data_IF_122414658197
#
_entry.id   IF_122414658197
#
_cell.length_a   1.000
_cell.length_b   1.000
_cell.length_c   1.000
_cell.angle_alpha   90.00
_cell.angle_beta   90.00
_cell.angle_gamma   90.00
#
_symmetry.space_group_name_H-M   'P 1'
#
loop_
_entity.id
_entity.type
_entity.pdbx_description
1 polymer ?
#
# COMPACT_ATOMS: atom_id res chain seq x y z
N UNK A 1 -14.50 24.74 -11.06
CA UNK A 1 -13.85 23.32 -10.82
C UNK A 1 -14.99 21.92 -10.83
N UNK A 2 -14.48 20.86 -11.25
CA UNK A 2 -14.70 19.94 -11.94
C UNK A 2 -15.21 19.01 -10.73
N UNK A 3 -16.66 18.31 -10.82
CA UNK A 3 -16.93 18.01 -9.51
C UNK A 3 -16.21 16.61 -9.25
N UNK A 4 -15.95 16.15 -8.23
CA UNK A 4 -14.99 14.97 -7.48
C UNK A 4 -15.38 14.10 -8.36
N UNK A 5 -16.74 13.88 -8.45
CA UNK A 5 -17.67 12.23 -8.84
C UNK A 5 -16.65 12.29 -10.12
N UNK A 6 -17.37 13.82 -11.22
CA UNK A 6 -16.68 13.27 -12.50
C UNK A 6 -14.93 12.97 -12.65
N UNK A 7 -14.11 13.14 -12.05
CA UNK A 7 -12.86 13.13 -11.92
C UNK A 7 -12.61 11.89 -11.83
N UNK A 8 -13.41 11.50 -10.71
CA UNK A 8 -13.23 9.98 -10.08
C UNK A 8 -14.05 8.68 -11.72
N UNK A 9 -14.93 9.23 -11.77
CA UNK A 9 -15.77 8.65 -13.26
C UNK A 9 -14.81 8.66 -14.53
N UNK A 10 -14.34 10.03 -15.20
CA UNK A 10 -13.27 9.54 -16.01
C UNK A 10 -11.63 8.64 -15.62
N UNK A 11 -11.31 8.68 -14.14
CA UNK A 11 -10.32 7.87 -13.95
C UNK A 11 -10.50 6.43 -14.09
N UNK A 12 -11.76 6.14 -13.69
CA UNK A 12 -12.33 4.87 -13.65
C UNK A 12 -12.73 4.26 -15.66
N UNK A 13 -13.08 5.13 -16.27
CA UNK A 13 -12.75 5.17 -17.66
C UNK A 13 -11.62 4.66 -18.47
N UNK A 14 -10.76 5.33 -17.87
CA UNK A 14 -9.04 5.24 -18.58
C UNK A 14 -8.52 4.29 -18.13
N UNK A 15 -8.52 3.94 -16.50
CA UNK A 15 -7.73 3.11 -16.01
C UNK A 15 -8.10 1.73 -15.85
N UNK A 16 -9.35 1.40 -15.79
CA UNK A 16 -10.38 -0.23 -15.07
C UNK A 16 -9.39 -0.86 -15.45
N UNK A 17 -9.08 -1.58 -16.60
CA UNK A 17 -8.22 -2.74 -16.78
C UNK A 17 -7.22 -2.91 -15.83
N UNK A 18 -6.54 -1.85 -16.02
CA UNK A 18 -5.08 -2.08 -14.69
C UNK A 18 -5.55 -2.20 -13.05
N UNK A 19 -6.41 -1.65 -13.03
CA UNK A 19 -7.17 -1.47 -11.73
C UNK A 19 -7.66 -2.70 -11.53
N UNK A 20 -8.31 -3.47 -12.40
CA UNK A 20 -8.66 -4.68 -12.14
C UNK A 20 -8.04 -5.95 -12.13
N UNK A 21 -6.54 -5.77 -12.95
CA UNK A 21 -5.74 -6.63 -12.78
C UNK A 21 -4.95 -6.55 -11.50
N UNK A 22 -4.35 -5.10 -10.95
CA UNK A 22 -4.04 -4.81 -9.48
C UNK A 22 -4.82 -5.20 -8.49
N UNK A 23 -6.28 -5.31 -8.65
CA UNK A 23 -6.63 -6.05 -7.72
C UNK A 23 -6.59 -7.42 -7.82
N UNK A 24 -6.68 -8.12 -8.62
CA UNK A 24 -6.81 -9.35 -9.35
C UNK A 24 -5.23 -10.03 -8.20
N UNK A 25 -4.18 -9.03 -8.76
CA UNK A 25 -2.69 -9.32 -7.93
C UNK A 25 -2.83 -9.56 -6.78
N UNK A 26 -3.60 -8.76 -5.97
CA UNK A 26 -3.65 -8.44 -4.78
C UNK A 26 -4.71 -9.95 -4.15
N UNK A 27 -5.38 -10.62 -4.50
CA UNK A 27 -6.40 -11.52 -4.36
C UNK A 27 -5.47 -12.60 -4.37
N UNK A 28 -4.58 -13.00 -5.59
CA UNK A 28 -3.71 -14.14 -5.68
C UNK A 28 -3.18 -14.00 -4.44
N UNK A 29 -2.47 -12.98 -4.13
CA UNK A 29 -1.70 -13.23 -2.76
C UNK A 29 -2.66 -13.52 -1.66
N UNK A 30 -3.53 -13.14 -1.66
CA UNK A 30 -4.31 -13.43 -0.22
C UNK A 30 -4.75 -14.37 -0.01
N UNK A 31 -5.15 -15.51 -1.24
CA UNK A 31 -5.57 -16.67 -1.81
C UNK A 31 -4.39 -17.89 -1.95
N UNK A 32 -3.08 -17.38 -2.55
CA UNK A 32 -1.95 -18.29 -2.87
C UNK A 32 -0.86 -18.10 -1.84
N UNK A 33 -0.79 -16.51 -1.38
CA UNK A 33 0.35 -16.72 -0.47
C UNK A 33 1.60 -15.86 -1.56
N UNK A 34 1.84 -16.27 -2.36
CA UNK A 34 2.35 -15.63 -3.68
C UNK A 34 1.41 -15.03 -4.37
N UNK A 35 2.10 -13.72 -5.45
CA UNK A 35 1.93 -13.33 -6.58
C UNK A 35 2.61 -12.80 -7.42
N UNK A 36 2.17 -12.64 -8.96
CA UNK A 36 3.60 -11.96 -9.89
C UNK A 36 2.76 -10.31 -10.13
N UNK A 37 3.70 -9.55 -9.83
CA UNK A 37 3.59 -8.15 -10.35
C UNK A 37 3.90 -7.49 -11.61
N UNK A 38 3.02 -7.19 -11.88
CA UNK A 38 3.23 -6.63 -13.64
C UNK A 38 2.81 -4.90 -13.70
N UNK A 39 3.38 -4.45 -13.85
CA UNK A 39 3.29 -2.05 -13.41
C UNK A 39 3.20 -1.67 -15.19
N UNK A 40 3.76 -2.69 -15.88
CA UNK A 40 3.60 -2.00 -17.02
C UNK A 40 2.30 -1.71 -17.71
N UNK A 41 1.65 -0.43 -18.08
CA UNK A 41 2.50 0.63 -18.52
C UNK A 41 3.48 1.70 -17.98
N UNK A 42 2.86 1.70 -16.39
CA UNK A 42 3.29 2.61 -15.33
C UNK A 42 4.84 2.75 -15.04
N UNK A 43 5.22 1.65 -14.72
CA UNK A 43 6.59 1.73 -14.74
C UNK A 43 7.55 0.80 -15.44
N UNK A 44 8.77 1.07 -15.93
CA UNK A 44 9.68 -0.49 -16.94
C UNK A 44 10.35 -0.96 -15.88
N UNK A 45 9.94 -1.91 -15.44
CA UNK A 45 9.81 -3.05 -14.45
C UNK A 45 9.78 -4.34 -15.00
N UNK A 46 10.85 -5.21 -15.41
CA UNK A 46 10.24 -6.71 -15.30
C UNK A 46 9.15 -6.95 -13.99
N UNK A 47 8.01 -8.08 -14.50
CA UNK A 47 7.29 -8.47 -13.37
C UNK A 47 8.28 -9.46 -12.65
N UNK A 48 7.59 -9.76 -11.31
CA UNK A 48 8.34 -10.28 -10.06
C UNK A 48 7.48 -11.05 -9.01
N UNK A 49 7.82 -11.99 -8.58
CA UNK A 49 7.15 -12.54 -7.86
C UNK A 49 7.03 -11.82 -6.10
N UNK A 50 5.57 -11.73 -5.56
CA UNK A 50 6.23 -11.55 -4.32
C UNK A 50 5.38 -12.05 -2.92
N UNK A 51 5.46 -12.33 -2.01
CA UNK A 51 4.61 -13.35 -1.00
C UNK A 51 4.13 -12.32 -0.12
N UNK A 52 3.64 -13.38 0.96
CA UNK A 52 2.87 -12.09 1.91
C UNK A 52 4.30 -10.91 3.23
N UNK A 53 5.23 -11.90 3.15
CA UNK A 53 5.76 -11.10 3.82
C UNK A 53 6.77 -10.14 3.20
N UNK A 54 7.32 -10.88 1.80
CA UNK A 54 7.92 -9.41 1.08
C UNK A 54 7.24 -7.98 0.94
N UNK A 55 5.66 -8.60 0.54
CA UNK A 55 4.91 -7.58 0.66
C UNK A 55 4.80 -6.16 2.27
N UNK A 56 4.70 -7.37 3.25
CA UNK A 56 4.76 -6.44 4.58
C UNK A 56 6.55 -5.79 4.28
N UNK A 57 7.74 -6.52 4.21
CA UNK A 57 8.63 -5.74 3.89
C UNK A 57 8.95 -4.39 2.83
N UNK A 58 7.62 -4.52 1.85
CA UNK A 58 7.81 -3.40 0.71
C UNK A 58 6.79 -2.10 1.60
N UNK A 59 5.74 -2.56 2.26
CA UNK A 59 5.28 -1.34 3.50
C UNK A 59 6.28 -0.88 4.00
N UNK A 60 7.33 -1.58 4.53
CA UNK A 60 8.53 -0.92 5.37
C UNK A 60 9.14 0.50 4.70
N UNK A 61 9.71 -0.36 3.22
CA UNK A 61 9.91 0.92 2.66
C UNK A 61 9.50 1.76 1.72
N UNK A 62 8.36 2.01 1.67
CA UNK A 62 7.37 2.89 1.24
C UNK A 62 6.93 4.14 1.65
N UNK A 63 7.11 3.81 3.32
CA UNK A 63 6.98 5.05 4.07
C UNK A 63 7.63 5.53 4.12
N UNK A 64 7.38 7.30 3.91
CA UNK A 64 8.44 8.41 3.18
C UNK A 64 8.72 8.15 2.41
N UNK A 65 8.56 7.03 1.52
CA UNK A 65 8.82 6.95 -0.17
C UNK A 65 8.53 6.67 -1.02
N UNK A 66 8.75 6.80 -2.44
CA UNK A 66 7.57 6.47 -3.48
C UNK A 66 7.90 4.88 -3.40
N UNK A 67 6.21 4.81 -4.09
CA UNK A 67 5.94 3.03 -4.38
C UNK A 67 6.85 2.93 -5.49
N UNK A 68 7.52 3.60 -6.30
CA UNK A 68 8.21 3.42 -7.52
C UNK A 68 9.70 2.98 -6.90
N UNK A 69 10.22 3.40 -5.84
CA UNK A 69 11.05 2.99 -5.14
C UNK A 69 11.54 2.16 -4.41
N UNK A 70 10.08 1.85 -3.67
CA UNK A 70 9.85 0.38 -3.39
C UNK A 70 9.88 -0.57 -4.61
N UNK A 71 9.33 -1.07 -5.30
CA UNK A 71 8.78 -1.50 -6.17
C UNK A 71 10.07 -1.86 -6.83
N UNK A 72 11.17 -0.92 -6.90
CA UNK A 72 12.30 -1.71 -7.67
C UNK A 72 13.36 -2.25 -6.49
N UNK A 73 13.31 -1.72 -5.24
CA UNK A 73 13.77 -2.09 -3.84
C UNK A 73 13.64 -3.67 -3.96
N UNK A 74 12.78 -4.14 -3.73
CA UNK A 74 11.77 -5.18 -3.92
C UNK A 74 11.81 -6.03 -4.16
N UNK A 75 11.97 -5.96 -5.69
CA UNK A 75 12.36 -6.68 -7.18
C UNK A 75 14.28 -7.29 -7.16
N UNK A 76 14.73 -6.63 -6.39
CA UNK A 76 16.33 -6.40 -6.14
C UNK A 76 16.48 -6.98 -5.03
N UNK A 77 15.62 -7.07 -4.29
CA UNK A 77 15.59 -8.06 -3.06
C UNK A 77 15.45 -9.35 -3.01
N UNK A 78 14.28 -9.75 -3.59
CA UNK A 78 13.25 -10.62 -3.62
C UNK A 78 13.16 -11.21 -2.63
N UNK A 79 11.87 -12.52 -2.33
CA UNK A 79 11.39 -13.22 -1.46
C UNK A 79 12.72 -13.40 -0.43
N UNK A 80 13.61 -14.43 -1.16
CA UNK A 80 14.35 -14.95 0.20
C UNK A 80 15.59 -13.54 0.80
N UNK A 81 15.91 -12.67 -0.28
CA UNK A 81 16.60 -11.91 0.12
C UNK A 81 16.18 -10.83 1.87
N UNK A 82 14.46 -10.78 1.47
CA UNK A 82 14.04 -10.30 3.00
C UNK A 82 13.96 -11.48 4.11
N UNK A 83 14.25 -12.39 3.65
CA UNK A 83 14.15 -13.45 4.79
C UNK A 83 15.41 -13.56 5.17
N UNK A 84 16.67 -14.12 4.33
CA UNK A 84 18.01 -14.51 4.63
C UNK A 84 18.68 -13.35 4.96
N UNK A 85 19.08 -12.12 4.25
CA UNK A 85 20.11 -11.53 3.77
C UNK A 85 20.20 -10.86 5.20
N UNK A 86 21.60 -10.38 5.52
CA UNK A 86 22.29 -9.61 6.23
C UNK A 86 21.84 -7.92 6.41
N UNK A 87 21.80 -7.51 7.53
CA UNK A 87 21.16 -6.05 7.56
C UNK A 87 22.44 -5.10 6.63
N UNK A 88 23.58 -5.61 6.41
CA UNK A 88 24.42 -5.02 5.83
C UNK A 88 24.50 -4.66 4.59
N UNK A 89 23.92 -6.25 3.68
CA UNK A 89 23.34 -6.44 2.30
C UNK A 89 22.01 -5.66 2.28
N UNK A 90 20.80 -5.79 3.13
CA UNK A 90 19.88 -4.95 3.00
C UNK A 90 19.80 -3.77 3.00
N UNK A 91 21.06 -3.18 3.55
CA UNK A 91 21.64 -1.53 3.62
C UNK A 91 22.03 -1.22 2.55
N UNK A 92 22.78 -1.45 1.59
CA UNK A 92 23.53 -1.67 0.68
C UNK A 92 22.47 -1.40 -0.66
N UNK A 93 21.52 -2.58 -0.67
CA UNK A 93 20.51 -2.35 -1.88
C UNK A 93 19.79 -1.20 -1.74
N UNK A 94 19.08 -1.39 -0.12
CA UNK A 94 18.36 0.01 -0.21
C UNK A 94 18.94 1.33 -0.41
N UNK A 95 20.23 1.89 0.21
CA UNK A 95 21.16 2.82 -0.06
C UNK A 95 21.14 3.14 -1.54
N UNK A 96 21.41 2.05 -2.01
CA UNK A 96 21.79 1.89 -3.86
C UNK A 96 20.31 2.62 -4.94
N UNK A 97 19.69 2.21 -4.48
CA UNK A 97 18.55 2.73 -4.57
C UNK A 97 18.03 4.15 -4.04
N UNK A 98 18.90 4.62 -3.76
CA UNK A 98 18.81 6.15 -2.97
C UNK A 98 17.56 6.50 -2.05
N UNK A 99 17.34 5.50 -0.90
CA UNK A 99 16.28 5.87 -0.28
C UNK A 99 16.75 6.38 1.10
N UNK A 100 16.44 7.86 1.39
CA UNK A 100 17.24 8.15 2.61
C UNK A 100 17.66 7.91 3.97
N UNK A 101 16.46 6.81 4.08
CA UNK A 101 16.84 5.93 6.03
C UNK A 101 17.31 4.38 5.36
N UNK A 102 17.72 4.50 4.51
CA UNK A 102 18.24 3.20 4.62
C UNK A 102 18.32 1.72 5.95
N UNK A 103 19.07 2.66 6.45
CA UNK A 103 19.80 1.97 7.82
C UNK A 103 18.48 1.58 8.56
N UNK A 104 18.00 2.62 8.81
CA UNK A 104 16.36 1.66 9.59
C UNK A 104 15.91 1.76 8.71
N UNK A 105 15.97 1.35 7.71
CA UNK A 105 14.68 0.12 6.36
C UNK A 105 15.16 -0.71 6.84
N UNK A 106 16.77 -1.20 6.42
CA UNK A 106 17.30 -2.61 6.71
C UNK A 106 17.30 -3.57 8.10
N UNK A 107 16.96 -2.36 9.07
CA UNK A 107 17.51 -3.19 10.81
C UNK A 107 15.48 -3.11 10.68
N UNK A 108 14.71 -2.57 10.15
CA UNK A 108 13.10 -2.77 10.52
C UNK A 108 12.62 -3.90 9.71
N UNK A 109 13.34 -4.19 8.70
CA UNK A 109 13.28 -5.88 7.96
C UNK A 109 13.59 -6.77 9.06
N UNK A 110 14.81 -6.90 9.31
CA UNK A 110 15.49 -7.50 10.18
C UNK A 110 14.51 -7.64 11.24
N UNK A 111 14.19 -6.82 11.75
CA UNK A 111 13.16 -7.28 13.35
C UNK A 111 11.89 -7.50 12.39
N UNK A 112 11.36 -7.39 11.55
CA UNK A 112 9.97 -7.83 10.71
C UNK A 112 10.27 -9.55 10.88
N UNK A 113 11.27 -10.14 10.74
CA UNK A 113 11.09 -11.63 10.67
C UNK A 113 10.73 -12.71 11.74
N UNK A 114 10.71 -11.75 13.38
CA UNK A 114 10.33 -12.67 14.35
C UNK A 114 8.94 -12.12 14.28
N UNK A 115 8.29 -11.48 13.13
CA UNK A 115 6.64 -11.48 12.94
C UNK A 115 6.27 -11.85 12.14
N UNK A 116 6.84 -12.66 11.06
CA UNK A 116 6.28 -13.34 10.21
C UNK A 116 5.30 -14.21 10.73
N UNK A 117 5.20 -15.28 11.82
CA UNK A 117 3.92 -16.03 11.71
C UNK A 117 2.99 -15.20 12.17
N UNK A 118 2.63 -14.37 12.88
CA UNK A 118 2.04 -13.10 12.86
C UNK A 118 1.30 -12.25 11.63
N UNK A 119 2.38 -12.24 10.36
CA UNK A 119 1.77 -11.77 9.59
C UNK A 119 1.09 -12.60 8.98
N UNK A 120 1.52 -13.75 8.22
CA UNK A 120 0.52 -14.88 8.25
C UNK A 120 -0.49 -15.59 8.97
N UNK A 121 -0.85 -14.73 10.27
CA UNK A 121 -2.11 -15.10 11.00
C UNK A 121 -3.05 -13.99 10.18
N UNK A 122 -2.24 -13.00 10.53
CA UNK A 122 -3.30 -11.66 9.80
C UNK A 122 -4.02 -11.46 8.49
N UNK A 123 -3.01 -12.67 7.83
CA UNK A 123 -3.72 -12.51 6.52
C UNK A 123 -4.85 -13.56 6.07
N UNK A 124 -5.74 -14.09 6.91
CA UNK A 124 -6.32 -15.14 7.10
C UNK A 124 -7.47 -14.39 7.34
N UNK A 125 -7.48 -13.59 8.35
CA UNK A 125 -8.84 -12.83 8.78
C UNK A 125 -9.42 -11.84 8.06
N UNK A 126 -10.82 -11.60 8.38
CA UNK A 126 -11.92 -11.60 7.69
C UNK A 126 -11.92 -9.75 7.53
N UNK A 127 -12.01 -9.42 8.52
CA UNK A 127 -12.41 -7.85 9.06
C UNK A 127 -10.75 -7.26 8.96
N UNK A 128 -10.35 -6.46 8.28
CA UNK A 128 -8.91 -5.44 7.60
C UNK A 128 -9.23 -4.49 9.32
N UNK A 129 -10.23 -3.97 9.25
CA UNK A 129 -10.52 -2.95 9.85
C UNK A 129 -9.63 -3.36 11.19
N UNK A 130 -10.10 -4.59 12.14
CA UNK A 130 -9.49 -5.38 12.86
C UNK A 130 -7.95 -5.61 12.86
N UNK A 131 -7.67 -6.29 12.02
CA UNK A 131 -6.21 -6.67 11.36
C UNK A 131 -5.47 -5.86 11.34
N UNK A 132 -5.84 -4.31 11.25
CA UNK A 132 -5.04 -3.48 11.07
C UNK A 132 -4.83 -2.48 12.54
N UNK A 133 -5.62 -3.00 13.75
CA UNK A 133 -5.06 -2.61 14.62
C UNK A 133 -3.85 -3.63 15.40
N UNK A 134 -3.98 -4.79 15.15
CA UNK A 134 -3.00 -5.56 15.49
C UNK A 134 -2.07 -5.19 14.93
N UNK A 135 -1.59 -5.09 13.80
CA UNK A 135 -0.36 -4.10 12.95
C UNK A 135 -0.01 -3.34 13.74
N UNK A 136 -0.79 -2.43 13.56
CA UNK A 136 -0.23 -0.91 14.17
C UNK A 136 0.12 -1.44 15.63
N UNK A 137 -0.14 -1.95 16.40
CA UNK A 137 0.26 -2.09 17.92
C UNK A 137 1.44 -3.48 17.81
N UNK A 138 1.97 -4.63 17.23
CA UNK A 138 2.91 -5.26 16.96
C UNK A 138 4.29 -5.09 16.06
N UNK A 139 3.73 -4.21 14.76
CA UNK A 139 4.77 -4.01 13.62
C UNK A 139 5.61 -3.13 14.38
N UNK A 140 6.85 -2.67 14.30
CA UNK A 140 7.43 -1.10 14.36
C UNK A 140 8.25 -0.73 13.15
N UNK A 141 7.67 0.07 13.28
CA UNK A 141 7.56 1.13 11.86
C UNK A 141 6.00 1.12 11.59
N UNK A 142 5.16 0.37 11.76
CA UNK A 142 3.55 0.74 11.04
C UNK A 142 2.62 1.43 11.71
N UNK A 143 2.39 2.72 11.19
CA UNK A 143 1.41 3.43 11.42
C UNK A 143 0.31 2.81 10.67
N UNK A 144 -1.01 3.48 10.68
CA UNK A 144 -2.14 3.27 10.42
C UNK A 144 -2.32 3.10 9.07
N UNK A 145 -1.65 4.02 7.80
CA UNK A 145 -1.42 3.99 6.37
C UNK A 145 -0.96 2.99 6.47
N UNK A 146 0.75 2.09 6.67
CA UNK A 146 1.57 1.47 6.34
C UNK A 146 0.41 0.09 6.69
N UNK A 147 -0.09 0.10 7.81
CA UNK A 147 -0.83 -1.06 8.08
C UNK A 147 -1.77 -1.84 7.24
N UNK A 148 -2.60 -0.42 6.63
CA UNK A 148 -3.67 -0.56 5.69
C UNK A 148 -3.71 -0.97 4.34
N UNK A 149 -2.13 0.16 3.53
CA UNK A 149 -1.29 -0.46 2.95
C UNK A 149 -0.73 -2.08 2.45
N UNK A 150 -0.16 -2.43 3.73
CA UNK A 150 -0.27 -3.74 3.64
C UNK A 150 -1.81 -4.69 3.06
N UNK A 151 -2.49 -4.34 4.47
CA UNK A 151 -3.59 -5.30 4.25
C UNK A 151 -4.23 -5.20 3.17
N UNK A 152 -4.35 -3.86 2.60
CA UNK A 152 -4.82 -3.72 0.91
C UNK A 152 -4.41 -5.05 0.11
N UNK A 153 -2.83 -4.42 -0.16
CA UNK A 153 -2.10 -5.18 -0.82
C UNK A 153 -2.10 -6.74 -0.86
N UNK A 154 -2.32 -7.27 0.36
CA UNK A 154 -2.79 -8.78 0.56
C UNK A 154 -4.39 -9.05 0.37
N UNK A 155 -4.90 -8.05 -0.54
CA UNK A 155 -6.42 -8.49 -0.85
C UNK A 155 -7.31 -7.91 0.40
N UNK A 156 -7.27 -7.32 1.30
CA UNK A 156 -8.34 -6.47 2.15
C UNK A 156 -8.89 -5.98 1.06
N UNK A 157 -10.52 -5.42 1.14
CA UNK A 157 -11.64 -4.54 0.63
C UNK A 157 -11.80 -3.31 1.52
N UNK A 158 -11.67 -3.59 2.81
CA UNK A 158 -12.61 -2.47 3.54
C UNK A 158 -11.56 -1.62 4.44
N UNK A 159 -10.38 -1.39 4.13
CA UNK A 159 -9.23 -0.33 4.40
C UNK A 159 -8.60 0.72 3.51
N UNK A 160 -9.05 1.82 3.63
CA UNK A 160 -8.49 3.22 3.11
C UNK A 160 -6.85 2.89 3.52
N UNK A 161 -5.93 4.03 2.42
CA UNK A 161 -4.47 3.88 2.67
C UNK A 161 -4.81 5.35 2.55
N UNK A 162 -4.82 6.14 3.83
CA UNK A 162 -5.03 7.71 4.02
C UNK A 162 -3.49 8.37 4.16
N UNK A 163 -3.02 8.30 2.94
CA UNK A 163 -1.66 8.77 2.65
C UNK A 163 -1.38 10.55 2.18
N UNK A 164 -0.36 10.55 1.65
CA UNK A 164 -0.59 12.43 1.45
C UNK A 164 -1.40 12.71 0.19
N UNK A 165 -1.49 11.96 -0.53
CA UNK A 165 -2.11 11.89 -2.17
C UNK A 165 -3.51 11.77 -1.43
N UNK A 166 -3.99 10.98 -1.26
CA UNK A 166 -5.79 10.52 -0.60
C UNK A 166 -5.57 11.93 0.02
N UNK A 167 -4.97 12.13 1.09
CA UNK A 167 -6.00 13.13 2.49
C UNK A 167 -5.73 13.92 1.80
N UNK A 168 -4.54 15.12 0.59
CA UNK A 168 -4.46 16.64 -0.39
C UNK A 168 -6.10 16.11 -1.15
N UNK A 169 -6.33 14.90 -1.84
CA UNK A 169 -7.62 14.73 -2.37
C UNK A 169 -8.85 15.24 -2.08
N UNK A 170 -8.59 14.78 -0.32
CA UNK A 170 -10.04 14.73 0.23
C UNK A 170 -10.50 16.42 0.81
N UNK A 171 -9.35 16.94 0.85
CA UNK A 171 -9.17 18.62 1.40
C UNK A 171 -9.56 19.35 0.61
N UNK A 172 -9.07 19.31 -0.62
CA UNK A 172 -9.17 19.81 -2.11
C UNK A 172 -10.65 20.06 -2.63
N UNK A 173 -11.09 18.62 -2.41
CA UNK A 173 -12.78 18.21 -2.89
C UNK A 173 -13.41 18.83 -1.41
N UNK A 174 -13.22 19.49 -0.80
CA UNK A 174 -14.10 19.39 0.79
C UNK A 174 -14.84 18.24 1.24
N UNK A 175 -14.58 16.96 1.63
CA UNK A 175 -14.83 15.96 1.44
C UNK A 175 -14.32 15.78 3.63
N UNK A 176 -13.67 16.36 3.64
CA UNK A 176 -12.59 16.05 4.96
C UNK A 176 -11.97 17.59 5.34
N UNK A 177 -11.80 18.34 6.56
CA UNK A 177 -11.23 19.62 7.23
C UNK A 177 -10.10 19.33 6.89
N UNK A 178 -9.60 20.40 6.31
CA UNK A 178 -7.55 20.36 6.08
C UNK A 178 -7.49 20.39 7.47
N UNK A 179 -6.25 19.23 7.90
CA UNK A 179 -5.37 19.08 8.93
C UNK A 179 -4.17 19.27 8.69
N UNK A 180 -2.92 19.63 9.56
CA UNK A 180 -1.65 19.94 9.58
C UNK A 180 -1.03 18.26 9.78
N UNK A 181 -1.64 17.49 10.37
CA UNK A 181 -1.18 16.10 10.91
C UNK A 181 -2.57 15.05 11.20
N UNK A 182 -2.32 13.90 10.12
CA UNK A 182 -3.10 13.07 10.10
C UNK A 182 -3.28 12.07 11.55
N UNK A 183 -4.12 12.25 12.95
CA UNK A 183 -3.82 11.23 14.14
C UNK A 183 -5.09 10.39 14.11
N UNK A 184 -4.70 9.33 14.71
CA UNK A 184 -5.91 8.01 14.48
C UNK A 184 -7.13 8.43 14.06
N UNK A 185 -7.57 9.56 14.77
CA UNK A 185 -9.43 10.26 14.92
C UNK A 185 -9.74 11.01 13.14
N UNK A 186 -8.57 11.69 12.52
CA UNK A 186 -8.80 12.11 11.39
C UNK A 186 -8.57 10.89 10.53
N UNK A 187 -7.50 10.11 10.76
CA UNK A 187 -7.46 8.85 9.49
C UNK A 187 -8.65 7.81 9.44
N UNK A 188 -9.55 7.59 10.36
CA UNK A 188 -10.52 6.82 10.85
C UNK A 188 -12.06 7.90 9.69
N UNK A 189 -11.81 9.46 10.34
CA UNK A 189 -12.70 10.17 9.42
C UNK A 189 -12.51 10.46 7.90
N UNK A 190 -11.12 10.44 7.26
CA UNK A 190 -10.58 10.02 5.86
C UNK A 190 -11.60 9.40 5.81
N UNK A 191 -10.98 7.76 6.68
CA UNK A 191 -11.42 6.18 6.20
C UNK A 191 -13.27 6.62 5.92
N UNK A 192 -13.87 7.21 6.78
CA UNK A 192 -15.66 7.32 6.85
C UNK A 192 -15.83 7.77 5.31
N UNK A 193 -15.04 9.04 5.13
CA UNK A 193 -15.41 9.86 3.89
C UNK A 193 -14.94 9.02 2.50
N UNK A 194 -14.21 8.51 2.84
CA UNK A 194 -13.48 7.44 1.43
C UNK A 194 -14.78 5.98 1.19
N UNK A 195 -15.39 5.73 2.24
CA UNK A 195 -16.20 4.73 2.73
C UNK A 195 -17.63 5.03 2.02
N UNK A 196 -17.51 6.21 1.91
CA UNK A 196 -19.67 6.77 1.14
C UNK A 196 -18.86 6.86 -0.23
N UNK A 197 -17.86 7.71 -0.47
CA UNK A 197 -17.04 8.30 -2.09
C UNK A 197 -17.57 6.63 -2.73
N UNK A 198 -16.45 5.41 -2.05
CA UNK A 198 -16.80 3.84 -2.33
C UNK A 198 -18.52 3.62 -3.22
N UNK A 199 -18.86 3.82 -1.97
CA UNK A 199 -20.39 2.90 -2.00
C UNK A 199 -21.22 3.79 -3.29
N UNK A 200 -21.20 5.29 -3.04
CA UNK A 200 -21.59 6.04 -4.51
C UNK A 200 -21.49 5.59 -5.32
N UNK A 201 -20.09 5.14 -5.32
CA UNK A 201 -19.65 4.94 -7.15
C UNK A 201 -19.56 3.25 -7.37
N UNK A 202 -20.33 2.79 -6.35
CA UNK A 202 -20.31 0.92 -6.12
C UNK A 202 -18.63 0.15 -6.15
N UNK A 203 -17.79 0.92 -6.10
CA UNK A 203 -16.35 0.20 -5.68
C UNK A 203 -16.33 -0.33 -3.74
N UNK A 204 -15.20 -1.13 -4.07
CA UNK A 204 -14.13 -1.61 -2.67
C UNK A 204 -13.54 -0.14 -2.33
N UNK A 205 -12.95 -0.03 -0.85
CA UNK A 205 -11.77 1.62 -0.78
C UNK A 205 -10.66 0.85 -1.70
N UNK A 206 -10.87 -0.51 -1.45
CA UNK A 206 -9.18 -0.88 -2.32
C UNK A 206 -9.11 -0.35 -3.98
N UNK A 207 -10.21 -0.65 -4.49
CA UNK A 207 -10.54 0.17 -5.88
C UNK A 207 -10.03 1.79 -5.62
N UNK A 208 -11.45 2.36 -5.01
CA UNK A 208 -11.14 3.80 -4.76
C UNK A 208 -9.90 4.37 -4.58
N UNK A 209 -8.79 3.66 -3.91
CA UNK A 209 -7.25 3.95 -3.16
C UNK A 209 -6.63 4.27 -4.95
N UNK A 210 -6.50 3.21 -5.49
CA UNK A 210 -5.70 3.11 -6.72
C UNK A 210 -5.93 4.26 -7.86
N UNK A 211 -7.54 4.56 -7.80
CA UNK A 211 -7.87 5.75 -8.74
C UNK A 211 -7.65 6.75 -8.45
N UNK A 212 -7.76 6.76 -6.96
CA UNK A 212 -7.05 8.50 -6.63
C UNK A 212 -5.76 8.48 -6.69
N UNK A 213 -5.49 7.78 -6.40
CA UNK A 213 -3.68 7.46 -6.76
C UNK A 213 -3.42 7.60 -8.17
N UNK A 214 -3.68 7.26 -9.30
CA UNK A 214 -4.13 7.58 -10.22
C UNK A 214 -4.44 9.03 -10.85
N UNK A 215 -5.18 9.32 -10.23
CA UNK A 215 -5.61 11.32 -10.43
C UNK A 215 -4.43 12.13 -10.19
N UNK A 216 -3.90 11.70 -9.08
CA UNK A 216 -2.80 12.16 -8.66
C UNK A 216 -1.69 11.86 -9.08
N UNK A 217 -1.20 10.77 -9.89
CA UNK A 217 0.02 10.36 -10.13
C UNK A 217 0.42 10.20 -11.64
N UNK A 218 -1.15 9.87 -12.23
CA UNK A 218 -1.06 9.16 -13.58
C UNK A 218 -0.41 7.51 -13.34
N UNK A 219 -0.47 7.09 -12.22
CA UNK A 219 0.27 5.48 -11.90
C UNK A 219 -0.83 4.62 -11.84
N UNK A 220 -0.92 3.51 -12.16
CA UNK A 220 -1.30 2.40 -11.30
C UNK A 220 -0.30 1.36 -10.44
N UNK A 221 -0.02 1.38 -9.72
CA UNK A 221 1.48 0.53 -8.75
C UNK A 221 0.31 0.16 -7.74
N UNK A 222 1.10 0.43 -6.60
CA UNK A 222 0.40 -0.73 -5.39
C UNK A 222 0.66 0.18 -4.00
#
# INVERSE_FOLDING_TARGET
>A
MIPPKEILEEAIKQVKPFVDKRISEFKNLKNKGITEFDFKPFLNIEPYKADIFSEACFCILTANSSASMGIKIQKEIGIEGFKEYPVEKLFEIIRKNGHRFAMQRAERIVLLREKSELINQISKYQDGKEAREILVKNIKGYGYKEASHFLRNIGFDDVAIIDRHISRFLFENNFVKPRKTITKSVYLESEKALEKIAKDLNLTQAELDLYIFYIKTKKVLK
#
